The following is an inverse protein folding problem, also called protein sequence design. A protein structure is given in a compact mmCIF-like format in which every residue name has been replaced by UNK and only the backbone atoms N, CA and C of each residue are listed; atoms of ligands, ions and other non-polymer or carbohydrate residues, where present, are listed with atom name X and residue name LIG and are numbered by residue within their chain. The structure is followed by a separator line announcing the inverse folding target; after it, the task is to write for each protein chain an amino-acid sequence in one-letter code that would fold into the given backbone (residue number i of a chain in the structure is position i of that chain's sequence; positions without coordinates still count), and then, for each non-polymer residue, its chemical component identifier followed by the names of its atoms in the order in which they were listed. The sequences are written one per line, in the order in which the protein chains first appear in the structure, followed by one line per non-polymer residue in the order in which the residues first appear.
data_IF_260738234142
#
_entry.id   IF_260738234142
#
_cell.length_a   1.000
_cell.length_b   1.000
_cell.length_c   1.000
_cell.angle_alpha   90.00
_cell.angle_beta   90.00
_cell.angle_gamma   90.00
#
_symmetry.space_group_name_H-M   'P 1'
#
loop_
_entity.id
_entity.type
_entity.pdbx_description
1 polymer ?
#
# COMPACT_ATOMS: atom_id res chain seq x y z
N UNK A 1 -12.79 15.44 16.77
CA UNK A 1 -12.13 15.19 15.31
C UNK A 1 -11.51 17.19 14.70
N UNK A 2 -10.84 17.38 14.64
CA UNK A 2 -10.43 18.42 13.66
C UNK A 2 -10.40 17.70 12.13
N UNK A 3 -11.48 18.97 11.53
CA UNK A 3 -11.23 18.43 10.24
C UNK A 3 -10.02 18.74 9.27
N UNK A 4 -9.56 19.21 9.72
CA UNK A 4 -8.40 19.77 8.86
C UNK A 4 -7.03 18.31 9.30
N UNK A 5 -7.14 17.76 10.45
CA UNK A 5 -5.83 16.61 10.61
C UNK A 5 -6.72 15.24 9.23
N UNK A 6 -8.31 15.43 9.30
CA UNK A 6 -8.75 14.50 8.14
C UNK A 6 -7.99 15.01 6.90
N UNK A 7 -7.67 15.76 6.76
CA UNK A 7 -7.52 16.19 5.45
C UNK A 7 -6.24 16.56 4.85
N UNK A 8 -5.03 16.91 5.91
CA UNK A 8 -3.66 16.51 5.95
C UNK A 8 -3.55 14.85 5.52
N UNK A 9 -4.16 14.51 6.43
CA UNK A 9 -3.69 12.65 6.16
C UNK A 9 -4.30 12.00 4.92
N UNK A 10 -5.36 12.37 4.37
CA UNK A 10 -6.01 12.04 3.17
C UNK A 10 -5.92 12.69 1.79
N UNK A 11 -5.38 13.95 1.65
CA UNK A 11 -5.19 14.86 0.32
C UNK A 11 -4.02 14.00 0.03
N UNK A 12 -2.74 13.62 0.33
CA UNK A 12 -1.36 13.31 -0.76
C UNK A 12 -1.95 11.78 -1.02
N UNK A 13 -2.58 11.28 -0.19
CA UNK A 13 -3.19 10.09 -0.51
C UNK A 13 -3.91 9.75 -1.87
N UNK A 14 -4.98 10.80 -1.57
CA UNK A 14 -5.84 11.20 -2.86
C UNK A 14 -4.92 11.61 -4.20
N UNK A 15 -4.18 12.71 -3.91
CA UNK A 15 -3.20 12.89 -5.21
C UNK A 15 -2.31 11.40 -5.57
N UNK A 16 -1.69 11.15 -4.61
CA UNK A 16 -0.91 9.67 -5.25
C UNK A 16 -2.06 8.81 -5.69
N UNK A 17 -3.29 8.45 -5.63
CA UNK A 17 -4.18 7.56 -6.45
C UNK A 17 -4.59 8.10 -7.71
N UNK A 18 -4.98 9.77 -7.68
CA UNK A 18 -4.78 10.44 -9.12
C UNK A 18 -3.61 10.45 -10.16
N UNK A 19 -2.80 10.03 -9.19
CA UNK A 19 -1.34 10.63 -10.02
C UNK A 19 -1.08 8.61 -10.95
N UNK A 20 -1.59 7.92 -10.03
CA UNK A 20 -1.34 6.46 -10.23
C UNK A 20 -2.43 6.50 -11.92
N UNK A 21 -3.81 6.72 -11.49
CA UNK A 21 -4.94 6.64 -12.79
C UNK A 21 -4.38 7.48 -13.79
N UNK A 22 -3.33 8.33 -13.77
CA UNK A 22 -2.93 9.65 -14.92
C UNK A 22 -1.74 8.77 -15.43
N UNK A 23 -0.40 8.04 -14.96
CA UNK A 23 1.05 7.40 -14.71
C UNK A 23 0.93 6.14 -15.30
N UNK A 24 -0.02 5.36 -14.63
CA UNK A 24 0.26 3.92 -14.19
C UNK A 24 -1.57 3.34 -14.53
N UNK A 25 -2.57 4.08 -15.27
CA UNK A 25 -3.39 3.38 -15.28
C UNK A 25 -3.37 2.12 -16.19
N UNK A 26 -4.19 0.98 -16.36
CA UNK A 26 -4.13 -0.26 -16.79
C UNK A 26 -3.68 -0.58 -18.45
N UNK A 27 -3.77 0.88 -18.75
CA UNK A 27 -4.11 0.47 -20.41
C UNK A 27 -2.23 0.91 -20.53
N UNK A 28 -2.37 2.28 -19.76
CA UNK A 28 -0.41 2.45 -19.56
C UNK A 28 0.51 1.45 -18.88
N UNK A 29 0.14 1.13 -18.16
CA UNK A 29 0.57 -0.25 -17.71
C UNK A 29 0.88 -1.27 -18.54
N UNK A 30 0.46 -1.93 -19.81
CA UNK A 30 0.14 -2.87 -20.15
C UNK A 30 1.08 -2.29 -21.51
N UNK A 31 0.95 -1.19 -22.14
CA UNK A 31 1.96 -0.46 -23.09
C UNK A 31 3.16 -0.67 -22.72
N UNK A 32 3.65 -0.09 -21.29
CA UNK A 32 4.99 -0.27 -20.61
C UNK A 32 5.74 -1.85 -20.68
N UNK A 33 4.81 -2.83 -20.30
CA UNK A 33 4.94 -3.79 -20.19
C UNK A 33 5.13 -4.56 -21.78
N UNK A 34 4.69 -4.75 -22.83
CA UNK A 34 4.92 -5.26 -23.79
C UNK A 34 6.03 -4.14 -24.63
N UNK A 35 6.38 -3.62 -24.14
CA UNK A 35 7.35 -2.53 -24.95
C UNK A 35 8.82 -2.70 -24.10
N UNK A 36 8.67 -3.76 -22.66
CA UNK A 36 9.81 -3.69 -22.29
C UNK A 36 10.26 -2.80 -21.53
N UNK A 37 9.55 -1.50 -20.81
CA UNK A 37 9.99 -0.52 -20.11
C UNK A 37 9.39 -0.83 -18.85
N UNK A 38 10.52 -1.66 -18.42
CA UNK A 38 10.25 -2.41 -16.64
C UNK A 38 10.84 -1.47 -15.58
N UNK A 39 11.95 -0.65 -16.08
CA UNK A 39 12.39 0.58 -15.16
C UNK A 39 11.38 1.70 -15.20
N UNK A 40 11.00 1.89 -16.24
CA UNK A 40 9.94 3.22 -16.27
C UNK A 40 8.60 2.66 -15.56
N UNK A 41 8.06 1.26 -15.63
CA UNK A 41 7.14 1.21 -14.80
C UNK A 41 7.72 1.31 -13.65
N UNK A 42 8.63 0.99 -12.77
CA UNK A 42 9.39 0.79 -11.62
C UNK A 42 9.16 2.53 -10.82
N UNK A 43 10.56 3.04 -11.80
CA UNK A 43 10.32 4.61 -11.79
C UNK A 43 9.16 5.14 -11.31
N UNK A 44 8.03 5.01 -12.24
CA UNK A 44 6.75 5.68 -12.11
C UNK A 44 6.29 5.57 -10.82
N UNK A 45 5.85 4.00 -10.51
CA UNK A 45 5.72 3.79 -9.21
C UNK A 45 6.23 4.21 -7.98
N UNK A 46 7.13 4.05 -7.85
CA UNK A 46 8.59 4.64 -6.73
C UNK A 46 8.13 6.66 -6.40
N UNK A 47 7.97 6.67 -7.68
CA UNK A 47 8.04 8.06 -7.96
C UNK A 47 6.52 8.99 -7.28
N UNK A 48 5.70 8.60 -7.81
CA UNK A 48 3.86 7.86 -7.21
C UNK A 48 4.14 8.21 -5.62
N UNK A 49 4.56 7.00 -4.66
CA UNK A 49 5.17 6.86 -3.81
C UNK A 49 5.79 7.97 -2.78
N UNK A 50 6.86 8.17 -3.43
CA UNK A 50 7.85 9.14 -2.68
C UNK A 50 7.39 10.75 -2.28
N UNK A 51 6.21 10.73 -3.15
CA UNK A 51 5.40 11.77 -2.80
C UNK A 51 4.30 11.92 -1.62
N UNK A 52 4.44 10.95 -0.70
CA UNK A 52 3.39 10.25 -0.02
C UNK A 52 4.29 10.16 1.64
N UNK A 53 3.78 9.97 2.58
CA UNK A 53 4.25 9.86 3.73
C UNK A 53 3.99 8.67 3.91
N UNK A 54 3.70 7.64 3.40
CA UNK A 54 3.16 6.31 3.63
C UNK A 54 4.18 4.84 4.16
N UNK A 55 5.83 5.24 3.77
CA UNK A 55 6.57 4.39 4.41
C UNK A 55 7.72 5.09 4.43
N UNK A 56 8.51 4.50 5.51
CA UNK A 56 9.79 5.64 6.16
C UNK A 56 10.75 5.73 4.95
N UNK A 57 11.49 6.18 5.41
CA UNK A 57 12.61 6.88 4.16
C UNK A 57 13.67 5.50 4.55
N UNK A 58 14.05 4.68 5.19
CA UNK A 58 15.09 3.64 4.56
C UNK A 58 14.16 2.90 4.02
N UNK A 59 12.94 2.69 3.89
CA UNK A 59 11.87 1.90 3.16
C UNK A 59 12.21 2.11 1.66
N UNK A 60 11.82 3.23 1.48
CA UNK A 60 11.75 3.98 0.69
C UNK A 60 13.56 3.90 -0.30
N UNK A 61 14.31 3.93 0.16
CA UNK A 61 15.55 3.42 -0.20
C UNK A 61 16.26 2.57 -0.76
N UNK A 62 15.21 1.15 0.41
CA UNK A 62 15.45 -0.35 0.15
C UNK A 62 15.10 -0.37 -1.12
N UNK A 63 13.26 0.24 -1.80
CA UNK A 63 12.71 -0.26 -2.75
C UNK A 63 13.28 0.53 -3.81
N UNK A 64 14.17 1.41 -3.86
CA UNK A 64 14.67 2.40 -4.73
C UNK A 64 15.86 1.61 -5.10
N UNK A 65 17.11 1.25 -4.69
CA UNK A 65 18.13 -0.07 -4.55
C UNK A 65 17.56 -0.67 -5.46
N UNK A 66 16.73 -1.55 -4.66
CA UNK A 66 15.98 -3.14 -5.16
C UNK A 66 15.53 -2.66 -6.71
N UNK A 67 14.78 -1.97 -7.21
CA UNK A 67 14.31 -1.46 -8.43
C UNK A 67 14.99 -1.42 -9.61
N UNK A 68 16.47 -0.73 -8.62
CA UNK A 68 17.61 -0.06 -9.97
C UNK A 68 17.99 -0.66 -11.21
N UNK A 69 18.10 -2.38 -11.07
CA UNK A 69 18.69 -3.38 -11.42
C UNK A 69 17.70 -3.89 -12.53
N UNK A 70 18.34 -3.73 -13.77
CA UNK A 70 17.38 -4.34 -14.97
C UNK A 70 16.20 -5.54 -14.37
N UNK A 71 17.10 -6.60 -13.42
CA UNK A 71 16.33 -7.90 -13.42
C UNK A 71 15.38 -7.37 -12.14
N UNK A 72 15.57 -6.49 -11.02
CA UNK A 72 14.84 -6.12 -9.97
C UNK A 72 13.63 -5.43 -10.49
N UNK A 73 14.00 -4.24 -11.63
CA UNK A 73 12.46 -3.67 -12.02
C UNK A 73 12.05 -4.64 -12.89
N UNK A 74 12.33 -5.56 -14.15
CA UNK A 74 11.37 -6.41 -14.14
C UNK A 74 10.50 -7.42 -13.22
N UNK A 75 10.96 -7.78 -12.66
CA UNK A 75 10.51 -8.89 -11.27
C UNK A 75 9.60 -7.89 -10.92
N UNK A 76 9.79 -6.48 -10.29
CA UNK A 76 8.68 -5.82 -9.66
C UNK A 76 7.48 -5.40 -10.40
N UNK A 77 7.75 -4.56 -11.89
CA UNK A 77 7.08 -4.61 -13.23
C UNK A 77 6.25 -5.91 -13.16
N UNK A 78 6.70 -6.53 -13.34
CA UNK A 78 5.83 -7.75 -13.45
C UNK A 78 4.74 -8.65 -12.67
N UNK A 79 4.87 -8.26 -10.80
CA UNK A 79 4.45 -8.85 -9.80
C UNK A 79 3.72 -7.91 -9.74
N UNK A 80 3.77 -6.13 -9.83
CA UNK A 80 3.01 -5.55 -9.82
C UNK A 80 1.76 -5.43 -10.45
N UNK A 81 1.83 -5.72 -11.74
CA UNK A 81 0.78 -5.71 -12.73
C UNK A 81 -0.22 -6.79 -11.89
N UNK A 82 0.67 -7.85 -11.58
CA UNK A 82 -0.27 -9.28 -11.24
C UNK A 82 -0.98 -8.99 -9.88
N UNK A 83 -0.86 -7.78 -9.14
CA UNK A 83 -1.14 -7.72 -7.86
C UNK A 83 -2.32 -6.60 -8.43
N UNK A 84 -2.19 -6.06 -9.32
CA UNK A 84 -3.11 -4.68 -9.53
C UNK A 84 -4.35 -5.03 -10.60
N UNK A 85 -3.43 -5.61 -11.93
CA UNK A 85 -4.25 -5.63 -12.63
C UNK A 85 -4.86 -7.10 -13.20
N UNK A 86 -3.86 -8.35 -12.33
CA UNK A 86 -3.20 -9.68 -12.79
C UNK A 86 -5.18 -10.01 -12.19
N UNK A 87 -5.70 -11.38 -13.23
CA UNK A 87 -6.89 -12.03 -12.83
C UNK A 87 -6.35 -12.98 -11.58
N UNK A 88 -7.86 -13.44 -10.72
CA UNK A 88 -7.91 -14.68 -9.96
C UNK A 88 -7.85 -13.97 -8.46
N UNK A 89 -7.70 -14.80 -7.51
CA UNK A 89 -8.27 -14.53 -6.08
C UNK A 89 -7.23 -13.49 -5.86
N UNK A 90 -7.98 -12.62 -4.74
CA UNK A 90 -6.48 -11.58 -4.34
C UNK A 90 -5.60 -11.90 -3.41
N UNK A 91 -5.68 -13.17 -2.19
CA UNK A 91 -5.10 -13.87 -1.64
C UNK A 91 -4.14 -14.58 -2.61
N UNK A 92 -4.13 -15.03 -3.63
CA UNK A 92 -3.36 -15.98 -4.98
C UNK A 92 -2.49 -14.27 -5.63
N UNK A 93 -2.75 -13.64 -5.61
CA UNK A 93 -2.12 -11.95 -6.35
C UNK A 93 -1.49 -11.55 -5.44
N UNK A 94 -1.67 -11.01 -3.71
CA UNK A 94 -1.08 -10.87 -2.54
C UNK A 94 0.13 -11.70 -2.00
N UNK A 95 -0.16 -13.23 -2.21
CA UNK A 95 1.18 -14.00 -1.91
C UNK A 95 2.18 -13.97 -3.01
N UNK A 96 1.80 -13.79 -4.31
CA UNK A 96 2.63 -13.73 -5.12
C UNK A 96 3.55 -12.67 -5.23
N UNK A 97 2.57 -11.59 -5.08
CA UNK A 97 3.28 -10.27 -4.61
C UNK A 97 4.43 -10.16 -3.66
N UNK A 98 3.70 -10.94 -2.60
CA UNK A 98 5.11 -11.23 -1.76
C UNK A 98 6.33 -12.46 -2.15
N UNK A 99 6.18 -12.73 -2.48
CA UNK A 99 6.99 -13.55 -2.94
C UNK A 99 7.98 -12.54 -4.01
N UNK A 100 7.36 -12.36 -4.90
CA UNK A 100 8.38 -10.85 -5.38
C UNK A 100 8.90 -9.97 -5.06
N UNK A 101 8.22 -9.49 -4.00
CA UNK A 101 9.16 -8.20 -3.29
C UNK A 101 10.33 -9.23 -2.14
N UNK A 102 9.60 -10.11 -2.16
CA UNK A 102 10.82 -11.19 -1.04
C UNK A 102 12.31 -11.29 -1.98
N UNK A 103 11.69 -11.65 -3.11
CA UNK A 103 12.96 -11.95 -4.47
C UNK A 103 14.07 -10.85 -4.81
N UNK A 104 13.29 -9.60 -4.24
CA UNK A 104 14.44 -8.27 -4.83
C UNK A 104 14.97 -7.85 -4.57
N UNK A 105 16.31 -7.99 -4.97
CA UNK A 105 17.65 -6.88 -5.08
C UNK A 105 17.86 -6.83 -3.62
N UNK A 106 18.24 -7.07 -2.13
CA UNK A 106 18.50 -6.59 -1.43
C UNK A 106 20.44 -6.10 -1.23
N UNK A 107 19.92 -4.54 -1.16
CA UNK A 107 21.66 -3.91 -0.95
C UNK A 107 21.53 -3.96 0.87
N UNK A 108 21.25 -3.05 1.86
CA UNK A 108 20.78 -3.02 2.79
C UNK A 108 20.12 -3.34 3.71
N UNK A 109 18.92 -3.15 3.66
CA UNK A 109 17.75 -3.58 4.49
C UNK A 109 16.88 -4.20 3.76
N UNK A 110 15.55 -5.22 4.16
CA UNK A 110 14.93 -5.72 3.68
C UNK A 110 14.05 -5.41 3.49
N UNK A 111 13.47 -5.45 1.66
CA UNK A 111 12.66 -4.69 1.16
C UNK A 111 11.02 -5.19 1.90
N UNK A 112 11.37 -6.76 1.98
CA UNK A 112 10.15 -7.48 2.07
C UNK A 112 9.32 -6.90 3.93
N UNK A 113 8.31 -6.07 3.85
CA UNK A 113 7.69 -5.20 4.93
C UNK A 113 6.81 -4.99 4.32
N UNK A 114 5.64 -4.91 5.75
CA UNK A 114 4.69 -4.46 5.29
C UNK A 114 3.90 -3.43 4.72
N UNK A 115 4.52 -2.13 5.06
CA UNK A 115 4.66 -0.83 4.37
C UNK A 115 4.60 -0.86 2.82
N UNK A 116 5.56 -1.76 3.04
CA UNK A 116 6.36 -1.90 1.28
C UNK A 116 5.25 -3.09 0.04
N UNK A 117 4.82 -3.98 0.59
CA UNK A 117 3.90 -4.84 0.19
C UNK A 117 2.47 -4.13 0.08
N UNK A 118 1.86 -3.53 0.82
CA UNK A 118 0.63 -3.06 0.52
C UNK A 118 0.65 -1.26 0.16
N UNK A 119 1.21 -0.64 -0.24
CA UNK A 119 1.52 0.72 -0.37
C UNK A 119 0.69 0.82 -2.14
N UNK A 120 1.13 0.10 -3.07
CA UNK A 120 1.43 0.14 -4.41
C UNK A 120 -0.28 -0.02 -4.57
N UNK A 121 -0.72 -1.36 -4.12
CA UNK A 121 -2.01 -1.73 -3.57
C UNK A 121 -3.11 -0.89 -3.88
N UNK A 122 -2.68 -0.51 -2.35
CA UNK A 122 -3.52 0.89 -2.13
C UNK A 122 -3.81 1.84 -2.74
N UNK A 123 -2.34 2.53 -3.37
CA UNK A 123 -2.76 3.47 -4.05
C UNK A 123 -3.25 3.36 -5.40
N UNK A 124 -3.20 2.12 -5.88
CA UNK A 124 -3.63 2.04 -6.73
C UNK A 124 -5.06 1.70 -7.09
N UNK A 125 -5.73 0.89 -6.07
CA UNK A 125 -7.33 -0.01 -6.19
C UNK A 125 -7.54 0.52 -4.51
N UNK A 126 -7.76 1.86 -4.08
CA UNK A 126 -8.69 2.16 -2.76
C UNK A 126 -9.73 1.27 -2.46
N UNK A 127 -10.68 1.04 -3.36
CA UNK A 127 -11.35 0.03 -3.07
C UNK A 127 -11.25 -1.26 -2.89
N UNK A 128 -10.32 -1.66 -2.76
CA UNK A 128 -9.80 -3.21 -2.74
C UNK A 128 -8.34 -3.77 -1.62
N UNK A 129 -7.74 -2.72 -1.14
CA UNK A 129 -6.53 -2.71 -0.49
C UNK A 129 -6.26 -1.35 0.66
N UNK A 130 -5.79 -2.16 1.55
CA UNK A 130 -5.78 -1.56 2.91
C UNK A 130 -3.91 -1.26 2.94
N UNK A 131 -3.63 0.07 2.97
CA UNK A 131 -2.35 0.40 3.64
C UNK A 131 -1.63 -0.19 4.97
N UNK A 132 -1.06 -0.94 5.16
CA UNK A 132 -0.65 -1.74 6.69
C UNK A 132 0.40 -1.01 6.95
N UNK A 133 0.62 -0.32 8.39
CA UNK A 133 1.43 0.17 9.14
C UNK A 133 1.39 -0.23 10.37
N UNK A 134 2.19 -1.87 10.79
CA UNK A 134 1.77 -2.15 12.25
C UNK A 134 1.30 -1.51 13.20
N UNK A 135 2.87 -0.41 13.38
CA UNK A 135 2.38 0.52 14.43
C UNK A 135 1.34 1.13 14.88
N UNK A 136 0.89 1.57 13.44
CA UNK A 136 -0.68 2.74 14.02
C UNK A 136 -1.32 1.75 13.83
N UNK A 137 -1.85 0.76 12.73
CA UNK A 137 -3.14 -0.06 12.55
C UNK A 137 -2.99 -0.94 13.73
N UNK A 138 -2.58 -1.43 14.70
CA UNK A 138 -2.03 -2.24 15.76
C UNK A 138 -2.95 -1.39 17.56
N UNK A 139 -2.11 -0.03 17.10
CA UNK A 139 -3.22 0.89 18.02
C UNK A 139 -4.68 0.87 18.28
N UNK A 140 -4.64 1.46 16.86
CA UNK A 140 -5.91 1.57 16.62
C UNK A 140 -6.79 0.40 16.81
N UNK A 141 -6.57 -0.90 16.37
CA UNK A 141 -7.35 -2.37 16.61
C UNK A 141 -7.41 -2.19 18.28
N UNK A 142 -6.28 -1.95 18.86
CA UNK A 142 -6.31 -2.38 19.92
C UNK A 142 -7.69 -0.86 20.75
N UNK A 143 -7.24 0.15 20.44
CA UNK A 143 -8.60 0.96 20.78
C UNK A 143 -10.11 0.53 20.66
N UNK A 144 -10.04 -0.15 19.11
CA UNK A 144 -10.95 -0.77 18.72
C UNK A 144 -11.79 -1.69 19.27
N UNK A 145 -11.09 -2.74 20.31
CA UNK A 145 -11.25 -4.15 20.89
C UNK A 145 -11.08 -5.12 19.96
N UNK A 146 -10.67 -5.09 18.90
CA UNK A 146 -10.41 -5.65 17.52
C UNK A 146 -9.02 -6.56 17.36
N UNK A 147 -9.14 -7.83 17.57
CA UNK A 147 -7.85 -8.79 17.87
C UNK A 147 -7.18 -8.64 16.43
N UNK A 148 -6.21 -7.79 16.30
CA UNK A 148 -5.33 -7.97 15.15
C UNK A 148 -4.46 -8.95 15.29
N UNK A 149 -4.31 -10.33 14.54
CA UNK A 149 -3.64 -10.98 14.76
C UNK A 149 -1.83 -10.59 13.69
N UNK A 150 -0.97 -10.30 14.60
CA UNK A 150 -0.35 -9.25 13.46
C UNK A 150 1.24 -10.47 13.56
N UNK A 151 1.94 -10.66 12.41
CA UNK A 151 2.87 -11.81 12.38
C UNK A 151 3.59 -10.49 11.59
N UNK A 152 5.36 -10.74 11.93
CA UNK A 152 6.57 -9.84 11.07
C UNK A 152 6.17 -10.07 9.36
N UNK A 153 6.43 -11.33 9.24
CA UNK A 153 6.29 -11.35 7.80
C UNK A 153 5.18 -11.27 7.31
N UNK A 154 4.80 -10.42 5.66
CA UNK A 154 3.74 -10.73 5.33
C UNK A 154 3.14 -11.93 4.87
N UNK A 155 1.74 -11.50 5.26
CA UNK A 155 1.16 -13.11 4.74
C UNK A 155 -0.54 -12.52 4.10
N UNK A 156 -1.02 -13.64 3.36
CA UNK A 156 -2.28 -13.60 2.80
C UNK A 156 -3.92 -13.34 4.53
N UNK A 157 -3.35 -14.53 5.22
CA UNK A 157 -3.97 -14.49 6.43
C UNK A 157 -3.79 -13.31 7.16
N UNK A 158 -2.63 -12.61 7.38
CA UNK A 158 -2.49 -11.54 8.34
C UNK A 158 -3.21 -10.39 7.55
N UNK A 159 -2.88 -10.16 6.30
CA UNK A 159 -3.37 -9.17 5.75
C UNK A 159 -4.95 -8.98 5.35
N UNK A 160 -5.56 -10.30 5.39
CA UNK A 160 -7.10 -10.52 5.62
C UNK A 160 -7.52 -9.98 7.00
N UNK A 161 -7.11 -9.96 7.33
CA UNK A 161 -7.61 -9.75 9.41
C UNK A 161 -7.78 -8.39 9.01
N UNK A 162 -6.34 -7.70 8.47
CA UNK A 162 -6.48 -6.22 8.46
C UNK A 162 -7.48 -5.57 7.35
N UNK A 163 -7.83 -6.02 6.47
CA UNK A 163 -8.88 -5.82 5.51
C UNK A 163 -10.28 -6.41 6.22
N UNK A 164 -10.68 -7.31 7.05
CA UNK A 164 -11.37 -7.42 7.77
C UNK A 164 -11.99 -6.41 9.30
N UNK A 165 -10.83 -5.82 9.49
CA UNK A 165 -10.84 -4.79 10.99
C UNK A 165 -11.14 -3.54 10.05
N UNK A 166 -10.91 -3.29 8.71
CA UNK A 166 -11.01 -1.99 7.79
C UNK A 166 -12.12 -1.90 7.46
N UNK A 167 -12.82 -3.32 6.96
CA UNK A 167 -14.15 -3.41 6.61
C UNK A 167 -15.44 -3.22 8.04
N UNK A 168 -14.81 -3.33 9.37
CA UNK A 168 -15.54 -3.31 10.55
C UNK A 168 -15.54 -1.73 10.42
N UNK A 169 -14.71 -1.63 10.73
CA UNK A 169 -14.30 0.20 10.79
C UNK A 169 -15.42 1.18 9.95
N UNK A 170 -15.05 0.82 8.70
CA UNK A 170 -15.67 1.51 7.59
C UNK A 170 -17.50 1.37 7.33
N UNK A 171 -17.97 -0.10 8.18
CA UNK A 171 -19.32 -0.38 8.26
C UNK A 171 -19.72 0.84 9.90
N UNK A 172 -19.13 1.06 10.69
CA UNK A 172 -19.35 1.75 11.59
C UNK A 172 -19.20 3.23 11.49
N UNK A 173 -18.58 3.56 10.79
CA UNK A 173 -18.56 4.92 10.43
C UNK A 173 -19.27 5.47 9.02
N UNK A 174 -20.45 4.38 8.74
CA UNK A 174 -21.20 4.39 7.92
C UNK A 174 -21.65 5.99 7.44
N UNK A 175 -22.29 6.28 8.32
CA UNK A 175 -22.92 7.43 8.89
C UNK A 175 -21.93 9.01 8.08
N UNK A 176 -20.44 8.72 8.35
CA UNK A 176 -19.90 9.62 7.58
C UNK A 176 -19.12 9.65 6.35
N UNK A 177 -20.03 8.51 5.47
CA UNK A 177 -20.12 8.10 4.27
C UNK A 177 -18.20 7.69 3.44
N UNK A 178 -17.75 6.99 3.70
CA UNK A 178 -16.30 6.82 4.25
C UNK A 178 -16.46 6.67 2.19
N UNK A 179 -15.55 6.74 1.48
CA UNK A 179 -15.31 6.98 0.13
C UNK A 179 -15.01 5.50 -0.18
N UNK A 180 -13.88 5.06 0.08
CA UNK A 180 -13.24 4.19 0.40
C UNK A 180 -11.73 3.78 1.15
N UNK A 181 -10.93 2.99 1.13
CA UNK A 181 -9.83 3.22 2.20
C UNK A 181 -8.83 3.88 2.65
N UNK A 182 -9.24 4.93 1.58
CA UNK A 182 -7.87 5.85 1.91
C UNK A 182 -8.54 7.09 3.06
N UNK A 183 -10.38 7.05 3.11
CA UNK A 183 -10.91 7.67 4.05
C UNK A 183 -10.93 6.38 5.74
N UNK A 184 -10.71 5.62 5.44
CA UNK A 184 -10.46 4.94 6.59
C UNK A 184 -8.91 4.86 7.40
N UNK A 185 -7.97 4.45 6.05
CA UNK A 185 -6.64 4.41 6.71
C UNK A 185 -6.67 5.62 7.19
N UNK A 186 -6.76 6.58 6.84
CA UNK A 186 -6.46 8.15 7.64
C UNK A 186 -7.21 8.89 8.73
N UNK A 187 -8.23 8.06 9.06
CA UNK A 187 -8.99 7.95 10.40
C UNK A 187 -8.28 6.61 11.32
N UNK A 188 -8.14 5.94 10.94
CA UNK A 188 -6.81 5.03 11.82
C UNK A 188 -5.78 5.57 12.05
N UNK A 189 -5.69 6.37 10.89
CA UNK A 189 -3.60 7.13 11.25
C UNK A 189 -4.24 7.97 12.33
N UNK A 190 -4.86 9.01 11.90
CA UNK A 190 -5.44 10.02 12.88
C UNK A 190 -5.49 9.18 14.26
N UNK A 191 -6.41 8.33 14.58
CA UNK A 191 -6.52 7.62 15.93
C UNK A 191 -5.47 6.62 16.43
N UNK A 192 -4.54 6.23 15.88
CA UNK A 192 -3.57 5.05 16.40
C UNK A 192 -1.94 6.18 16.26
N UNK A 193 -1.95 7.28 15.54
CA UNK A 193 -1.01 7.84 15.70
C UNK A 193 -0.28 8.86 16.50
N UNK A 194 0.65 8.47 17.76
CA UNK A 194 1.38 9.67 18.11
C UNK A 194 1.54 11.36 17.78
N UNK A 195 1.18 11.10 16.82
CA UNK A 195 1.40 12.68 15.82
C UNK A 195 0.31 13.57 16.05
N UNK A 196 -1.24 13.04 16.46
CA UNK A 196 -2.27 13.93 16.84
C UNK A 196 -2.61 13.69 18.03
N UNK A 197 -2.33 14.25 18.87
CA UNK A 197 -3.08 13.97 20.36
C UNK A 197 -3.97 15.08 20.83
N UNK A 198 -5.26 14.11 21.64
CA UNK A 198 -6.35 14.02 21.78
C UNK A 198 -6.57 15.79 22.37
#
# INVERSE_FOLDING_TARGET
MDENYLAWERDYKVAAHRSWNAMLNHQEFMLLLRANKFEEIALRAVRIESRTNLIFSFEKMALRDAVRTKAGAAAFAHGLHDLVYGHGRDEDKFERWCDVVASLPRVKTRVLTWPIVTVFGFIALPRVHFFYKPTVTRVAAHMYGYPLHYVSRPSWQSYRHVLDFAALVRRDLSDLKPRDMIDIQSFLWVQGSAEYPD
#
